data_IF_108763067844
#
_entry.id   IF_108763067844
#
_cell.length_a   1.000
_cell.length_b   1.000
_cell.length_c   1.000
_cell.angle_alpha   90.00
_cell.angle_beta   90.00
_cell.angle_gamma   90.00
#
_symmetry.space_group_name_H-M   'P 1'
#
loop_
_entity.id
_entity.type
_entity.pdbx_description
1 polymer ?
#
# COMPACT_ATOMS: atom_id res chain seq x y z
N UNK A 1 -42.92 -9.51 -21.72
CA UNK A 1 -42.17 -9.17 -21.75
C UNK A 1 -41.74 -8.19 -20.54
N UNK A 2 -40.71 -9.74 -19.71
CA UNK A 2 -40.11 -8.74 -18.13
C UNK A 2 -39.17 -8.03 -18.04
N UNK A 3 -39.96 -6.91 -18.00
CA UNK A 3 -38.93 -5.88 -17.29
C UNK A 3 -38.13 -5.74 -15.87
N UNK A 4 -36.85 -6.06 -16.57
CA UNK A 4 -36.12 -6.47 -14.58
C UNK A 4 -35.75 -4.79 -14.38
N UNK A 5 -36.76 -3.78 -13.31
CA UNK A 5 -36.35 -2.68 -13.05
C UNK A 5 -34.94 -3.32 -12.14
N UNK A 6 -33.43 -2.22 -12.53
CA UNK A 6 -32.25 -1.88 -12.37
C UNK A 6 -32.73 -1.93 -9.98
N UNK A 7 -32.23 -3.00 -9.73
CA UNK A 7 -32.14 -2.80 -8.09
C UNK A 7 -30.98 -1.85 -7.88
N UNK A 8 -31.44 -0.29 -7.28
CA UNK A 8 -30.50 0.50 -6.59
C UNK A 8 -29.71 -0.21 -5.51
N UNK A 9 -28.24 -0.17 -5.52
CA UNK A 9 -27.81 -0.59 -4.65
C UNK A 9 -27.45 0.10 -3.57
N UNK A 10 -28.08 0.18 -2.77
CA UNK A 10 -28.40 1.26 -1.52
C UNK A 10 -27.20 0.65 -0.75
N UNK A 11 -25.54 1.37 -0.69
CA UNK A 11 -25.09 0.97 0.30
C UNK A 11 -25.53 1.21 1.81
N UNK A 12 -26.42 0.91 2.69
CA UNK A 12 -26.74 0.57 4.07
C UNK A 12 -25.63 0.55 5.02
N UNK A 13 -24.77 0.28 4.84
CA UNK A 13 -23.65 -0.09 5.66
C UNK A 13 -22.97 1.54 6.27
N UNK A 14 -23.53 1.97 7.09
CA UNK A 14 -22.92 3.47 7.63
C UNK A 14 -22.89 2.52 9.42
N UNK A 15 -21.29 1.97 9.15
CA UNK A 15 -21.18 1.32 10.39
C UNK A 15 -20.27 2.89 11.09
N UNK A 16 -20.94 2.72 12.59
CA UNK A 16 -20.51 3.77 13.30
C UNK A 16 -19.75 2.80 14.19
N UNK A 17 -18.72 3.38 14.09
CA UNK A 17 -17.39 2.51 14.86
C UNK A 17 -17.22 2.87 16.38
N UNK A 18 -17.37 2.24 17.14
CA UNK A 18 -17.38 3.11 18.69
C UNK A 18 -16.08 2.08 19.71
N UNK A 19 -15.41 2.90 18.65
CA UNK A 19 -14.11 2.01 19.64
C UNK A 19 -13.92 2.47 21.12
N UNK A 20 -13.15 1.82 22.06
CA UNK A 20 -12.12 1.88 22.83
C UNK A 20 -11.20 3.27 22.96
N UNK A 21 -10.90 3.94 24.33
CA UNK A 21 -9.98 4.45 24.05
C UNK A 21 -8.49 3.95 23.73
N UNK A 22 -8.50 2.76 24.19
CA UNK A 22 -7.53 1.90 23.45
C UNK A 22 -7.52 1.37 22.07
N UNK A 23 -8.09 1.11 21.76
CA UNK A 23 -8.61 0.97 20.22
C UNK A 23 -8.40 2.23 19.39
N UNK A 24 -8.43 2.78 19.57
CA UNK A 24 -8.42 4.42 18.76
C UNK A 24 -7.06 4.75 18.80
N UNK A 25 -6.09 4.77 20.04
CA UNK A 25 -4.81 4.86 19.81
C UNK A 25 -4.06 3.77 19.00
N UNK A 26 -4.18 2.68 19.22
CA UNK A 26 -4.03 1.60 17.40
C UNK A 26 -4.31 1.82 16.51
N UNK A 27 -5.59 2.21 16.06
CA UNK A 27 -6.00 2.83 14.56
C UNK A 27 -5.09 4.03 14.29
N UNK A 28 -4.67 5.06 15.42
CA UNK A 28 -4.18 5.67 14.72
C UNK A 28 -3.05 5.87 14.75
N UNK A 29 -2.07 4.79 15.81
CA UNK A 29 -0.64 4.25 14.94
C UNK A 29 -0.16 3.13 13.90
N UNK A 30 -1.66 2.39 13.50
CA UNK A 30 -1.65 1.78 12.48
C UNK A 30 -2.03 2.98 11.18
N UNK A 31 -2.65 3.78 11.05
CA UNK A 31 -2.64 5.06 10.25
C UNK A 31 -1.06 5.57 10.11
N UNK A 32 -0.78 6.18 11.03
CA UNK A 32 0.47 6.71 11.02
C UNK A 32 2.09 5.75 10.35
N UNK A 33 1.92 4.46 10.83
CA UNK A 33 2.45 3.61 10.24
C UNK A 33 2.37 3.74 8.34
N UNK A 34 1.18 3.26 8.44
CA UNK A 34 0.74 3.18 7.04
C UNK A 34 1.15 4.67 5.91
N UNK A 35 0.75 5.53 6.82
CA UNK A 35 1.12 7.01 5.49
C UNK A 35 3.19 6.74 5.77
N UNK A 36 3.52 6.55 6.92
CA UNK A 36 5.15 6.45 6.86
C UNK A 36 5.38 5.31 5.49
N UNK A 37 4.84 4.33 5.46
CA UNK A 37 5.77 3.87 3.90
C UNK A 37 4.93 4.68 2.86
N UNK A 38 3.78 4.65 2.76
CA UNK A 38 3.73 5.47 1.55
C UNK A 38 4.92 6.90 1.10
N UNK A 39 4.89 7.25 2.35
CA UNK A 39 6.06 8.72 2.38
C UNK A 39 6.90 8.25 1.86
N UNK A 40 7.90 7.45 2.68
CA UNK A 40 9.00 6.63 2.23
C UNK A 40 9.00 6.02 0.70
N UNK A 41 7.73 5.16 0.30
CA UNK A 41 7.97 4.79 -0.95
C UNK A 41 8.07 6.09 -2.07
N UNK A 42 7.35 6.80 -1.95
CA UNK A 42 7.38 8.13 -2.61
C UNK A 42 8.88 8.68 -2.81
N UNK A 43 9.62 8.72 -1.63
CA UNK A 43 10.70 9.25 -2.14
C UNK A 43 11.48 7.72 -3.23
N UNK A 44 11.49 6.65 -3.13
CA UNK A 44 12.18 5.74 -3.81
C UNK A 44 11.25 5.60 -5.11
N UNK A 45 10.13 6.01 -5.36
CA UNK A 45 9.59 5.84 -6.65
C UNK A 45 10.09 6.81 -7.09
N UNK A 46 9.95 8.27 -6.69
CA UNK A 46 10.36 8.84 -7.49
C UNK A 46 12.08 8.88 -7.95
N UNK A 47 13.23 8.67 -7.36
CA UNK A 47 14.25 8.11 -7.28
C UNK A 47 14.66 7.52 -8.26
N UNK A 48 13.69 6.67 -8.69
CA UNK A 48 13.43 5.41 -9.17
C UNK A 48 12.86 5.31 -11.24
N UNK A 49 11.70 6.89 -11.06
CA UNK A 49 11.08 6.57 -12.34
C UNK A 49 11.49 6.12 -13.60
N UNK A 50 12.88 6.90 -13.61
CA UNK A 50 13.27 6.73 -15.27
C UNK A 50 13.02 5.19 -15.75
N UNK A 51 13.60 4.30 -14.90
CA UNK A 51 13.66 2.67 -14.78
C UNK A 51 12.46 2.48 -14.32
N UNK A 52 11.09 2.86 -13.91
CA UNK A 52 10.08 2.11 -13.69
C UNK A 52 8.78 2.61 -14.38
N UNK A 53 8.99 3.73 -14.97
CA UNK A 53 7.74 4.67 -15.39
C UNK A 53 6.89 3.56 -17.09
N UNK A 54 8.04 2.96 -17.51
CA UNK A 54 7.85 2.01 -18.53
C UNK A 54 7.24 0.87 -18.43
N UNK A 55 6.73 0.80 -17.40
CA UNK A 55 6.67 -0.90 -16.57
C UNK A 55 4.99 -0.45 -16.24
N UNK A 56 5.02 -2.20 -17.04
CA UNK A 56 3.06 -2.25 -16.29
C UNK A 56 3.41 -1.90 -14.45
N UNK A 57 1.91 -1.96 -14.28
CA UNK A 57 1.70 -1.53 -12.85
C UNK A 57 2.44 -2.97 -11.92
N UNK A 58 2.12 -4.03 -12.25
CA UNK A 58 2.49 -5.48 -11.76
C UNK A 58 3.81 -5.21 -11.79
N UNK A 59 4.52 -5.26 -12.88
CA UNK A 59 5.94 -5.35 -13.12
C UNK A 59 6.55 -4.13 -11.97
N UNK A 60 5.88 -3.10 -12.02
CA UNK A 60 6.28 -2.05 -11.45
C UNK A 60 6.62 -2.28 -9.66
N UNK A 61 5.06 -2.74 -9.43
CA UNK A 61 5.23 -3.17 -7.70
C UNK A 61 5.78 -4.08 -7.54
N UNK A 62 6.14 -5.54 -8.47
CA UNK A 62 7.31 -6.12 -8.63
C UNK A 62 8.89 -6.01 -8.39
N UNK A 63 9.02 -4.51 -9.74
CA UNK A 63 10.78 -4.06 -9.24
C UNK A 63 10.60 -3.60 -8.15
N UNK A 64 10.06 -2.20 -7.09
CA UNK A 64 9.24 -1.67 -5.96
C UNK A 64 9.76 -2.64 -4.67
N UNK A 65 8.94 -3.42 -4.89
CA UNK A 65 9.12 -4.93 -3.62
C UNK A 65 10.44 -5.54 -3.77
N UNK A 66 11.26 -5.55 -4.89
CA UNK A 66 12.75 -6.20 -4.72
C UNK A 66 13.33 -4.90 -4.54
N UNK A 67 13.22 -4.04 -4.38
CA UNK A 67 13.67 -2.84 -4.40
C UNK A 67 14.11 -2.77 -2.74
N UNK A 68 13.43 -2.75 -1.70
CA UNK A 68 13.24 -2.25 -0.51
C UNK A 68 12.90 -3.67 0.30
N UNK A 69 12.17 -5.09 -0.19
CA UNK A 69 12.07 -6.14 0.56
C UNK A 69 12.94 -7.39 0.80
N UNK A 70 13.47 -7.57 1.81
CA UNK A 70 14.78 -8.69 2.11
C UNK A 70 13.92 -10.24 1.87
N UNK A 71 14.51 -11.04 1.11
CA UNK A 71 13.80 -12.15 1.22
C UNK A 71 15.39 -13.52 0.99
N UNK A 72 14.66 -14.80 0.47
CA UNK A 72 15.77 -15.82 0.91
C UNK A 72 16.65 -15.48 -0.46
N UNK A 73 15.04 -15.38 -1.89
CA UNK A 73 15.64 -14.61 -3.13
C UNK A 73 16.10 -13.48 -4.10
N UNK A 74 16.24 -12.80 -2.63
CA UNK A 74 16.76 -11.01 -2.60
C UNK A 74 17.49 -11.14 -1.38
N UNK A 75 18.32 -11.22 -0.80
CA UNK A 75 19.25 -11.53 0.10
C UNK A 75 19.62 -9.74 0.52
N UNK A 76 20.24 -8.68 -0.27
CA UNK A 76 20.54 -7.52 -0.19
C UNK A 76 19.31 -6.93 -1.19
N UNK A 77 18.94 -6.01 -0.55
CA UNK A 77 17.91 -5.07 -1.34
C UNK A 77 18.64 -4.38 -1.03
N UNK A 78 18.22 -3.15 -1.89
CA UNK A 78 19.23 -1.41 -2.29
C UNK A 78 18.81 -1.03 -0.71
N UNK A 79 17.38 -0.63 -0.79
CA UNK A 79 16.81 -0.33 0.58
C UNK A 79 16.77 -0.94 1.94
N UNK A 80 17.61 -1.67 2.45
CA UNK A 80 17.43 -2.92 3.35
C UNK A 80 16.67 -2.29 4.59
N UNK A 81 16.90 -0.77 4.77
CA UNK A 81 16.78 -0.09 6.05
C UNK A 81 15.08 -0.41 5.74
N UNK A 82 14.71 -0.45 4.85
CA UNK A 82 12.66 -0.41 4.94
C UNK A 82 12.52 -1.44 5.90
N UNK A 83 12.86 -2.45 6.15
CA UNK A 83 12.59 -3.68 6.92
C UNK A 83 12.56 -3.36 8.43
N UNK A 84 14.15 -3.06 8.57
CA UNK A 84 14.20 -2.00 10.08
C UNK A 84 13.10 -1.05 10.10
N UNK A 85 12.84 -0.36 9.48
CA UNK A 85 11.87 0.80 9.77
C UNK A 85 10.55 0.70 9.86
N UNK A 86 10.09 -0.33 9.22
CA UNK A 86 8.74 -0.99 8.92
C UNK A 86 8.52 -2.61 9.53
N UNK A 87 8.88 -2.54 10.48
CA UNK A 87 9.21 -4.09 11.16
C UNK A 87 8.48 -4.64 10.65
N UNK A 88 8.20 -6.00 10.58
CA UNK A 88 6.94 -6.85 9.83
C UNK A 88 6.16 -6.37 8.73
N UNK A 89 6.33 -5.23 8.12
CA UNK A 89 5.18 -4.70 7.95
C UNK A 89 4.64 -5.68 6.49
N UNK A 90 3.16 -6.21 6.52
CA UNK A 90 2.52 -6.87 5.45
C UNK A 90 2.63 -7.21 4.24
N UNK A 91 2.85 -8.26 3.83
CA UNK A 91 2.99 -8.28 2.12
C UNK A 91 2.03 -7.88 1.51
N UNK A 92 0.69 -7.95 1.63
CA UNK A 92 -0.05 -7.56 0.87
C UNK A 92 -0.55 -6.08 1.36
N UNK A 93 -0.09 -5.57 2.11
CA UNK A 93 -0.69 -3.87 2.42
C UNK A 93 0.75 -3.59 1.95
N UNK A 94 1.68 -3.66 2.33
CA UNK A 94 3.20 -2.99 1.25
C UNK A 94 2.71 -3.11 -0.24
N UNK A 95 2.63 -4.23 -0.88
CA UNK A 95 2.01 -3.97 -2.34
C UNK A 95 0.88 -2.92 -2.32
N UNK A 96 0.14 -3.00 -1.71
CA UNK A 96 -1.51 -1.92 -1.96
C UNK A 96 -0.46 -0.40 -1.44
N UNK A 97 0.49 -0.67 -0.34
CA UNK A 97 0.72 0.89 0.01
C UNK A 97 1.77 0.96 -1.31
N UNK A 98 2.76 0.16 -2.11
CA UNK A 98 3.56 0.78 -3.49
C UNK A 98 2.44 1.00 -4.25
N UNK A 99 1.43 0.49 -4.51
CA UNK A 99 0.03 1.09 -5.38
C UNK A 99 -0.73 2.23 -5.39
N UNK A 100 -0.96 2.35 -3.84
CA UNK A 100 -1.36 3.83 -3.49
C UNK A 100 -0.03 4.72 -3.60
N UNK A 101 1.04 4.61 -3.82
CA UNK A 101 1.96 5.72 -4.02
C UNK A 101 2.57 5.52 -5.45
N UNK A 102 1.77 5.07 -6.23
CA UNK A 102 2.16 4.93 -8.16
C UNK A 102 0.81 5.36 -8.47
N UNK A 103 -0.45 5.68 -7.63
CA UNK A 103 -1.11 6.64 -8.42
C UNK A 103 -1.04 8.17 -8.27
N UNK A 104 -0.41 8.73 -8.37
CA UNK A 104 -0.31 9.98 -8.64
C UNK A 104 0.07 10.27 -10.08
N UNK A 105 0.85 9.64 -10.78
CA UNK A 105 1.22 9.98 -12.30
C UNK A 105 0.36 9.20 -13.38
N UNK A 106 -1.12 9.69 -13.02
CA UNK A 106 -2.22 9.39 -14.15
C UNK A 106 -2.21 10.62 -15.27
#
# INVERSE_FOLDING_TARGET
MLTNKPTSIIHTDRWNLNPTAAARVLLIQTVEVSLGVCRHLMGILLTHWPSLGGLSTQKRVLAVEKLIHQTAKNPNPKYRQFDQTFYKFPSYYRRAAIVFALWPSQ
#
